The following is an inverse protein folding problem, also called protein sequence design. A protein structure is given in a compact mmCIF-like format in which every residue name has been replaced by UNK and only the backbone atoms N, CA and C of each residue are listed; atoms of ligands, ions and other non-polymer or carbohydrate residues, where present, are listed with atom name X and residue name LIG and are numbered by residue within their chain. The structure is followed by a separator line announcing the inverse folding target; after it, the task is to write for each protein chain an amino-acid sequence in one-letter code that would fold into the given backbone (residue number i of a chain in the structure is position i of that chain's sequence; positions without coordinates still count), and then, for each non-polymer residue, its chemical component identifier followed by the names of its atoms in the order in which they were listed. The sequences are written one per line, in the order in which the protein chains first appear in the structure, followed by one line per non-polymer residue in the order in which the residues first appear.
data_IF_800526569079
#
_entry.id   IF_800526569079
#
_cell.length_a   1.000
_cell.length_b   1.000
_cell.length_c   1.000
_cell.angle_alpha   90.00
_cell.angle_beta   90.00
_cell.angle_gamma   90.00
#
_symmetry.space_group_name_H-M   'P 1'
#
loop_
_entity.id
_entity.type
_entity.pdbx_description
1 polymer ?
#
# COMPACT_ATOMS: atom_id res chain seq x y z
N UNK A 1 6.32 -2.61 -30.24
CA UNK A 1 7.65 -2.90 -29.19
C UNK A 1 7.74 -3.62 -28.06
N UNK A 2 8.77 -4.33 -27.62
CA UNK A 2 9.09 -4.46 -26.16
C UNK A 2 9.36 -3.05 -25.52
N UNK A 3 8.89 -2.58 -24.40
CA UNK A 3 10.18 -1.56 -24.15
C UNK A 3 11.22 -2.10 -23.54
N UNK A 4 12.36 -1.38 -23.70
CA UNK A 4 13.81 -1.35 -22.90
C UNK A 4 13.59 -2.08 -21.55
N UNK A 5 13.85 -2.91 -21.15
CA UNK A 5 14.07 -3.81 -19.86
C UNK A 5 15.53 -3.64 -19.30
N UNK A 6 16.00 -2.51 -18.14
CA UNK A 6 16.82 -1.86 -17.80
C UNK A 6 16.98 -1.35 -16.81
N UNK A 7 17.90 -0.69 -16.42
CA UNK A 7 17.96 0.55 -15.24
C UNK A 7 19.04 1.47 -15.98
N UNK A 8 19.32 2.75 -15.63
CA UNK A 8 20.28 3.44 -15.71
C UNK A 8 20.60 4.42 -14.13
N UNK A 9 21.82 4.48 -13.77
CA UNK A 9 22.40 4.94 -12.40
C UNK A 9 22.89 6.61 -13.48
N UNK A 10 22.23 7.80 -12.93
CA UNK A 10 22.60 8.64 -12.85
C UNK A 10 23.62 9.38 -11.81
N UNK A 11 24.61 9.97 -11.68
CA UNK A 11 25.25 10.08 -10.61
C UNK A 11 25.24 11.67 -10.88
N UNK A 12 24.29 12.46 -9.85
CA UNK A 12 24.06 13.89 -9.73
C UNK A 12 24.92 14.41 -8.52
N UNK A 13 26.18 14.36 -8.05
CA UNK A 13 26.72 14.33 -7.02
C UNK A 13 28.46 15.02 -7.78
N UNK A 14 29.13 15.75 -7.10
CA UNK A 14 30.08 16.24 -7.11
C UNK A 14 31.80 14.94 -7.14
N UNK A 15 31.14 13.37 -6.92
CA UNK A 15 31.97 12.69 -6.24
C UNK A 15 31.71 10.99 -7.61
N UNK A 16 33.13 10.97 -7.40
CA UNK A 16 33.27 9.56 -8.27
C UNK A 16 32.76 8.62 -7.34
N UNK A 17 31.84 7.77 -8.41
CA UNK A 17 31.06 6.26 -7.54
C UNK A 17 31.56 5.15 -8.26
N UNK A 18 31.23 4.28 -7.52
CA UNK A 18 31.69 2.77 -7.80
C UNK A 18 30.66 1.79 -7.39
N UNK A 19 29.70 1.68 -8.69
CA UNK A 19 28.19 1.06 -8.72
C UNK A 19 28.54 -0.37 -9.06
N UNK A 20 27.96 -1.12 -8.36
CA UNK A 20 28.30 -2.83 -8.25
C UNK A 20 26.24 -2.80 -8.55
N UNK A 21 26.03 -4.08 -9.26
CA UNK A 21 24.79 -4.60 -8.99
C UNK A 21 25.44 -6.30 -8.72
N UNK A 22 24.08 -6.51 -8.34
CA UNK A 22 23.83 -7.94 -7.69
C UNK A 22 24.19 -8.68 -8.99
N UNK A 23 24.52 -10.20 -9.36
CA UNK A 23 24.55 -11.03 -10.49
C UNK A 23 23.33 -12.34 -10.05
N UNK A 24 22.63 -11.40 -9.85
CA UNK A 24 21.44 -13.14 -9.67
C UNK A 24 20.84 -12.90 -10.94
N UNK A 25 20.63 -12.09 -11.79
CA UNK A 25 19.96 -12.33 -13.64
C UNK A 25 21.23 -12.56 -14.70
N UNK A 26 22.35 -12.75 -14.23
CA UNK A 26 23.43 -13.02 -14.67
C UNK A 26 24.87 -11.47 -15.13
N UNK A 27 25.98 -11.37 -15.06
CA UNK A 27 26.37 -9.98 -15.55
C UNK A 27 27.79 -10.22 -14.72
N UNK A 28 28.41 -8.98 -14.83
CA UNK A 28 29.78 -8.85 -13.88
C UNK A 28 29.42 -8.06 -12.75
N UNK A 29 29.45 -8.62 -11.48
CA UNK A 29 29.16 -7.62 -10.81
C UNK A 29 30.39 -6.62 -9.85
N UNK A 30 31.41 -6.68 -10.74
CA UNK A 30 32.51 -5.79 -10.63
C UNK A 30 32.31 -4.44 -10.73
N UNK A 31 32.28 -3.69 -9.55
CA UNK A 31 31.80 -2.04 -9.98
C UNK A 31 32.41 -1.62 -10.82
N UNK A 32 31.42 -0.47 -11.55
CA UNK A 32 31.58 0.31 -12.32
C UNK A 32 32.11 1.69 -11.76
N UNK A 33 32.95 2.61 -12.61
CA UNK A 33 33.04 3.70 -12.28
C UNK A 33 32.13 4.93 -12.80
N UNK A 34 31.41 5.62 -12.45
CA UNK A 34 30.88 6.73 -12.72
C UNK A 34 31.09 7.61 -12.33
N UNK A 35 31.31 8.67 -13.21
CA UNK A 35 31.58 10.12 -12.72
C UNK A 35 31.06 10.80 -12.38
N UNK A 36 31.31 12.40 -11.94
CA UNK A 36 30.52 13.64 -11.37
C UNK A 36 29.79 13.55 -12.89
N UNK A 37 28.16 13.73 -12.68
CA UNK A 37 27.18 13.97 -13.64
C UNK A 37 27.31 13.36 -14.97
N UNK A 38 27.58 12.14 -14.77
CA UNK A 38 27.82 11.21 -15.93
C UNK A 38 26.46 9.63 -15.79
N UNK A 39 26.19 9.22 -16.23
CA UNK A 39 25.20 8.10 -16.41
C UNK A 39 25.92 6.71 -17.04
N UNK A 40 25.05 5.59 -16.31
CA UNK A 40 25.89 4.50 -16.84
C UNK A 40 23.99 3.55 -16.80
N UNK A 41 24.07 2.70 -18.04
CA UNK A 41 22.90 1.65 -17.98
C UNK A 41 23.35 0.35 -18.31
N UNK A 42 22.29 -0.32 -17.81
CA UNK A 42 22.66 -2.10 -17.45
C UNK A 42 21.22 -2.13 -18.29
N UNK A 43 21.56 -3.40 -19.26
CA UNK A 43 20.27 -4.02 -19.41
C UNK A 43 19.99 -5.24 -18.72
N UNK A 44 19.21 -5.26 -17.97
CA UNK A 44 18.99 -6.43 -16.66
C UNK A 44 17.28 -6.58 -16.48
N UNK A 45 17.35 -7.92 -16.30
CA UNK A 45 15.36 -7.90 -16.10
C UNK A 45 15.68 -8.54 -14.77
N UNK A 46 14.52 -8.34 -13.79
CA UNK A 46 14.59 -9.50 -12.99
C UNK A 46 15.43 -8.11 -11.40
N UNK A 47 15.26 -9.09 -10.16
CA UNK A 47 15.61 -8.08 -8.45
C UNK A 47 17.02 -8.35 -8.82
N UNK A 48 17.69 -7.25 -8.88
CA UNK A 48 19.17 -6.74 -8.19
C UNK A 48 19.58 -5.37 -7.69
N UNK A 49 20.08 -5.82 -6.58
CA UNK A 49 20.82 -4.79 -5.78
C UNK A 49 21.49 -4.28 -6.72
N UNK A 50 21.61 -2.79 -6.58
CA UNK A 50 22.35 -1.32 -6.97
C UNK A 50 23.30 -0.78 -5.72
N UNK A 51 24.31 -1.34 -5.50
CA UNK A 51 25.26 -1.13 -4.68
C UNK A 51 26.12 0.09 -5.18
N UNK A 52 26.19 0.81 -4.61
CA UNK A 52 26.84 2.53 -4.66
C UNK A 52 27.56 2.51 -3.51
N UNK A 53 28.97 2.53 -4.10
CA UNK A 53 30.33 3.09 -2.82
C UNK A 53 31.06 4.65 -3.34
N UNK A 54 31.60 4.76 -2.55
CA UNK A 54 33.03 5.96 -2.76
C UNK A 54 34.08 4.64 -3.09
N UNK A 55 35.45 4.91 -3.51
CA UNK A 55 36.48 4.65 -3.94
C UNK A 55 37.05 3.85 -2.60
N UNK A 56 36.77 3.98 -1.97
CA UNK A 56 37.32 3.49 -0.59
C UNK A 56 36.67 2.93 0.53
N UNK A 57 35.06 2.66 -0.46
CA UNK A 57 34.48 2.09 0.48
C UNK A 57 33.97 2.21 1.97
N UNK A 58 34.40 3.64 2.41
CA UNK A 58 33.90 4.17 3.65
C UNK A 58 32.73 4.48 3.78
N UNK A 59 32.10 4.75 2.31
CA UNK A 59 30.34 5.18 2.68
C UNK A 59 30.05 4.46 1.28
N UNK A 60 28.95 3.93 1.37
CA UNK A 60 28.10 3.24 0.68
C UNK A 60 26.48 3.48 1.06
N UNK A 61 25.57 3.06 0.16
CA UNK A 61 24.31 3.28 -0.27
C UNK A 61 23.81 2.19 -0.89
N UNK A 62 22.77 1.15 -0.68
CA UNK A 62 22.14 0.19 -1.92
C UNK A 62 20.83 0.31 -1.81
N UNK A 63 20.39 -0.34 -3.14
CA UNK A 63 18.72 -0.57 -3.31
C UNK A 63 18.31 -1.49 -4.49
N UNK A 64 17.41 -2.05 -3.85
CA UNK A 64 17.17 -3.45 -4.76
C UNK A 64 16.11 -2.99 -5.83
N UNK A 65 16.15 -3.48 -6.81
CA UNK A 65 15.14 -3.02 -8.24
C UNK A 65 14.78 -3.69 -8.62
N UNK A 66 13.48 -4.50 -8.52
CA UNK A 66 12.93 -5.45 -9.58
C UNK A 66 12.48 -5.02 -10.63
N UNK A 67 13.00 -5.42 -12.40
CA UNK A 67 12.48 -4.94 -13.08
C UNK A 67 12.17 -5.77 -14.19
N UNK A 68 10.95 -5.37 -14.63
CA UNK A 68 10.30 -5.61 -16.56
C UNK A 68 10.17 -4.80 -16.81
N UNK A 69 10.87 -3.61 -16.58
CA UNK A 69 10.92 -1.90 -17.54
C UNK A 69 11.57 -1.06 -17.19
N UNK A 70 11.90 0.29 -17.80
CA UNK A 70 13.39 1.13 -17.86
C UNK A 70 13.03 1.69 -16.34
N UNK A 71 14.49 1.62 -15.38
CA UNK A 71 14.63 2.29 -14.31
C UNK A 71 15.45 3.12 -13.99
N UNK A 72 15.38 4.96 -13.61
CA UNK A 72 16.32 5.43 -13.63
C UNK A 72 16.90 6.09 -11.78
N UNK A 73 17.95 5.81 -11.06
CA UNK A 73 18.39 5.48 -10.33
C UNK A 73 19.45 7.36 -10.43
N UNK A 74 18.78 7.97 -9.70
CA UNK A 74 19.56 9.39 -8.95
C UNK A 74 20.41 8.58 -8.01
N UNK A 75 21.69 9.26 -7.88
CA UNK A 75 22.76 9.31 -7.01
C UNK A 75 22.82 10.90 -6.41
N UNK A 76 22.44 11.61 -5.45
CA UNK A 76 22.47 12.98 -5.19
C UNK A 76 23.86 13.35 -3.89
N UNK A 77 24.16 12.35 -4.08
CA UNK A 77 25.32 12.45 -2.66
C UNK A 77 25.12 11.03 -1.31
N UNK A 78 26.32 10.91 -0.26
CA UNK A 78 25.99 9.82 0.36
C UNK A 78 25.20 10.02 1.63
N UNK A 79 25.05 11.84 1.79
CA UNK A 79 24.59 12.10 2.39
C UNK A 79 23.03 11.96 2.48
N UNK A 80 22.13 11.80 1.31
CA UNK A 80 21.10 11.62 0.12
C UNK A 80 20.60 10.17 0.74
N UNK A 81 19.19 9.62 0.65
CA UNK A 81 19.03 8.23 -0.11
C UNK A 81 19.19 8.65 -2.11
N UNK A 82 19.71 7.03 -1.79
CA UNK A 82 19.03 6.94 -3.51
C UNK A 82 17.58 7.35 -4.20
N UNK A 83 17.44 8.01 -5.48
CA UNK A 83 16.27 8.48 -5.71
C UNK A 83 16.16 7.29 -6.72
N UNK A 84 15.02 6.66 -7.10
CA UNK A 84 14.08 5.52 -8.14
C UNK A 84 13.19 6.73 -8.92
N UNK A 85 13.47 7.26 -10.00
CA UNK A 85 12.37 7.18 -11.16
C UNK A 85 12.27 6.02 -12.13
N UNK A 86 10.97 6.00 -12.13
CA UNK A 86 10.58 5.52 -13.34
C UNK A 86 10.93 5.97 -14.76
N UNK A 87 11.45 5.95 -15.92
CA UNK A 87 11.56 6.85 -17.01
C UNK A 87 10.08 6.80 -17.41
N UNK A 88 8.62 6.04 -16.83
CA UNK A 88 7.82 5.74 -16.86
C UNK A 88 6.55 7.04 -16.50
N UNK A 89 7.07 8.28 -17.01
CA UNK A 89 5.58 9.27 -16.78
C UNK A 89 4.46 9.14 -17.77
N UNK A 90 3.32 7.89 -17.06
CA UNK A 90 2.06 7.97 -17.76
C UNK A 90 1.88 9.41 -18.76
N UNK A 91 1.95 9.17 -20.03
CA UNK A 91 2.00 10.34 -20.70
C UNK A 91 0.37 11.32 -20.05
N UNK A 92 0.95 12.68 -19.84
CA UNK A 92 0.25 13.45 -19.49
C UNK A 92 -1.39 13.52 -19.91
N UNK A 93 -2.38 13.63 -18.93
CA UNK A 93 -3.72 13.54 -19.62
C UNK A 93 -4.54 13.98 -18.20
N UNK A 94 -5.78 13.18 -18.94
CA UNK A 94 -6.93 13.21 -17.75
C UNK A 94 -7.34 11.97 -17.66
N UNK A 95 -7.98 11.14 -16.36
CA UNK A 95 -9.27 9.88 -16.68
C UNK A 95 -10.13 10.93 -15.93
N UNK A 96 -11.34 10.47 -16.50
CA UNK A 96 -12.84 11.01 -15.88
C UNK A 96 -13.40 9.49 -15.33
N UNK A 97 -13.88 9.42 -14.39
CA UNK A 97 -14.79 8.36 -13.55
C UNK A 97 -16.15 9.10 -13.27
N UNK A 98 -17.02 8.42 -13.98
CA UNK A 98 -18.42 8.85 -13.53
C UNK A 98 -18.95 7.85 -12.46
N UNK A 99 -18.66 8.40 -11.43
CA UNK A 99 -19.11 7.20 -10.22
C UNK A 99 -20.48 7.25 -9.71
N UNK A 100 -21.69 8.36 -10.45
CA UNK A 100 -23.18 8.42 -10.39
C UNK A 100 -23.59 7.93 -10.87
N UNK A 101 -24.71 7.55 -10.57
CA UNK A 101 -25.47 6.65 -10.96
C UNK A 101 -26.80 6.93 -12.30
N UNK A 102 -26.07 7.94 -12.97
CA UNK A 102 -26.34 8.33 -14.15
C UNK A 102 -25.58 8.65 -14.80
N UNK A 103 -25.76 8.37 -16.55
CA UNK A 103 -25.28 9.03 -17.35
C UNK A 103 -25.08 10.21 -17.49
N UNK A 104 -23.58 10.77 -17.82
CA UNK A 104 -23.11 12.06 -17.87
C UNK A 104 -22.71 12.41 -19.26
N UNK A 105 -22.63 14.06 -19.46
CA UNK A 105 -21.91 14.52 -21.27
C UNK A 105 -20.72 15.02 -20.30
N UNK A 106 -19.44 14.82 -20.43
CA UNK A 106 -18.40 15.41 -20.33
C UNK A 106 -17.46 15.66 -21.63
N UNK A 107 -16.97 17.58 -21.31
CA UNK A 107 -16.50 18.15 -21.92
C UNK A 107 -14.83 18.57 -21.23
N UNK A 108 -14.23 18.02 -22.15
CA UNK A 108 -12.60 18.90 -21.78
C UNK A 108 -11.97 19.97 -23.07
N UNK A 109 -12.35 20.84 -22.77
CA UNK A 109 -11.63 21.98 -23.90
C UNK A 109 -10.06 21.53 -24.35
N UNK A 110 -10.40 22.10 -26.00
CA UNK A 110 -9.41 21.80 -26.60
C UNK A 110 -7.79 23.08 -26.54
N UNK A 111 -7.99 23.59 -25.17
CA UNK A 111 -6.72 24.46 -25.11
C UNK A 111 -5.15 24.02 -25.54
N UNK A 112 -4.95 22.45 -24.94
CA UNK A 112 -3.68 22.06 -25.53
C UNK A 112 -3.84 21.26 -26.68
N UNK A 113 -4.95 20.71 -27.23
CA UNK A 113 -5.20 20.17 -28.32
C UNK A 113 -6.44 19.10 -28.46
N UNK A 114 -7.13 18.51 -29.40
CA UNK A 114 -8.19 17.85 -29.52
C UNK A 114 -9.30 18.44 -29.96
N UNK A 115 -10.47 18.10 -29.28
CA UNK A 115 -11.57 19.02 -30.12
C UNK A 115 -12.31 19.49 -28.40
N UNK A 116 -13.25 20.38 -28.66
CA UNK A 116 -14.33 20.90 -27.90
C UNK A 116 -15.47 20.26 -27.74
N UNK A 117 -15.42 18.79 -27.87
CA UNK A 117 -16.89 18.08 -28.26
C UNK A 117 -17.77 17.65 -26.63
N UNK A 118 -18.83 17.55 -26.54
CA UNK A 118 -19.27 16.94 -25.36
C UNK A 118 -19.25 15.15 -25.34
N UNK A 119 -18.76 14.23 -24.81
CA UNK A 119 -18.45 13.07 -24.64
C UNK A 119 -19.37 12.67 -23.58
N UNK A 120 -20.15 11.53 -24.22
CA UNK A 120 -20.81 10.49 -23.26
C UNK A 120 -20.19 9.45 -22.07
N UNK A 121 -20.34 9.76 -20.97
CA UNK A 121 -19.71 8.51 -19.63
C UNK A 121 -20.78 8.15 -19.40
N UNK A 122 -20.84 6.68 -19.48
CA UNK A 122 -21.64 5.97 -19.52
C UNK A 122 -21.62 6.04 -17.19
N UNK A 123 -23.08 5.91 -16.51
CA UNK A 123 -23.30 5.82 -14.80
C UNK A 123 -22.10 4.47 -14.66
N UNK A 124 -21.36 4.67 -13.67
CA UNK A 124 -19.79 3.76 -13.54
C UNK A 124 -19.19 3.84 -14.31
N UNK A 125 -18.82 4.21 -15.33
CA UNK A 125 -17.90 4.49 -16.34
C UNK A 125 -17.11 5.51 -16.49
N UNK A 126 -15.52 5.05 -16.95
CA UNK A 126 -14.72 6.14 -17.42
C UNK A 126 -14.16 6.11 -18.80
N UNK A 127 -13.37 7.75 -18.97
CA UNK A 127 -12.83 8.19 -20.26
C UNK A 127 -11.93 8.49 -20.02
N UNK A 128 -10.28 8.53 -21.19
CA UNK A 128 -9.04 9.20 -21.15
C UNK A 128 -9.10 10.11 -22.12
N UNK A 129 -8.44 10.94 -21.93
CA UNK A 129 -7.44 12.00 -22.93
C UNK A 129 -6.07 12.58 -22.55
N UNK A 130 -5.54 11.95 -23.91
CA UNK A 130 -4.34 12.78 -23.69
C UNK A 130 -3.66 13.69 -24.12
N UNK A 131 -3.63 14.76 -23.35
CA UNK A 131 -3.99 16.34 -23.24
C UNK A 131 -2.53 16.72 -21.72
N UNK A 132 -1.94 17.83 -22.28
CA UNK A 132 -1.00 18.82 -21.76
C UNK A 132 -0.79 20.00 -21.19
N UNK A 133 -1.40 20.50 -19.60
CA UNK A 133 -1.55 21.28 -19.54
C UNK A 133 -3.07 21.85 -18.65
N UNK A 134 -3.22 23.71 -19.11
CA UNK A 134 -4.48 23.85 -18.28
C UNK A 134 -5.94 23.24 -19.33
N UNK A 135 -7.25 22.88 -18.96
CA UNK A 135 -7.95 22.03 -20.06
C UNK A 135 -9.20 22.54 -18.86
N UNK A 136 -10.42 23.28 -19.30
CA UNK A 136 -11.38 23.15 -18.66
C UNK A 136 -11.92 22.29 -19.04
N UNK A 137 -12.58 21.26 -17.92
CA UNK A 137 -13.44 19.91 -17.71
C UNK A 137 -14.98 20.00 -17.02
N UNK A 138 -15.56 19.82 -17.80
CA UNK A 138 -17.05 20.10 -17.74
C UNK A 138 -18.05 18.74 -17.75
N UNK A 139 -19.00 18.80 -16.51
CA UNK A 139 -20.34 17.82 -16.42
C UNK A 139 -21.28 18.27 -17.34
N UNK A 140 -22.14 17.74 -17.87
CA UNK A 140 -23.76 18.05 -17.82
C UNK A 140 -24.68 16.88 -18.11
N UNK A 141 -25.66 17.37 -17.35
CA UNK A 141 -26.78 16.34 -17.52
C UNK A 141 -27.71 16.14 -18.88
N UNK A 142 -27.74 14.93 -19.17
CA UNK A 142 -28.12 14.39 -20.40
C UNK A 142 -29.00 15.42 -21.15
N UNK A 143 -30.38 16.01 -20.30
CA UNK A 143 -30.71 16.93 -20.65
C UNK A 143 -30.11 18.31 -20.70
N UNK A 144 -29.00 18.67 -20.17
CA UNK A 144 -28.70 19.92 -19.85
C UNK A 144 -28.92 20.61 -18.88
N UNK A 145 -29.73 20.38 -18.46
CA UNK A 145 -30.15 21.64 -16.98
C UNK A 145 -28.85 21.68 -16.09
N UNK A 146 -28.20 20.57 -15.73
CA UNK A 146 -27.29 20.35 -14.41
C UNK A 146 -26.09 20.61 -14.96
N UNK A 147 -24.94 21.62 -14.99
CA UNK A 147 -23.53 21.59 -15.23
C UNK A 147 -22.84 21.83 -13.96
N UNK A 148 -22.20 20.95 -14.13
CA UNK A 148 -20.37 21.54 -13.11
C UNK A 148 -19.28 21.75 -13.92
N UNK A 149 -18.04 22.39 -13.59
CA UNK A 149 -16.78 22.31 -14.24
C UNK A 149 -15.85 22.63 -13.63
N UNK A 150 -14.35 22.67 -14.05
CA UNK A 150 -13.39 23.40 -13.19
C UNK A 150 -12.08 23.08 -14.28
N UNK A 151 -11.36 24.29 -13.76
CA UNK A 151 -9.88 24.38 -14.76
C UNK A 151 -8.96 23.32 -13.87
N UNK A 152 -8.45 22.71 -14.49
CA UNK A 152 -7.21 22.03 -13.87
C UNK A 152 -6.06 22.01 -15.00
N UNK A 153 -4.98 21.95 -14.08
CA UNK A 153 -3.65 21.89 -14.88
C UNK A 153 -2.90 20.57 -14.37
N UNK A 154 -2.65 19.64 -15.32
CA UNK A 154 -2.30 18.66 -15.13
C UNK A 154 -0.99 18.36 -14.61
N UNK A 155 -0.31 19.72 -14.81
CA UNK A 155 1.15 19.57 -14.57
C UNK A 155 2.29 18.84 -15.16
N UNK A 156 2.29 18.46 -15.89
CA UNK A 156 3.25 17.29 -17.09
C UNK A 156 2.43 16.19 -16.55
N UNK A 157 1.50 15.55 -15.76
CA UNK A 157 1.03 14.32 -14.99
C UNK A 157 0.19 13.82 -15.57
N UNK A 158 -0.69 12.49 -15.20
CA UNK A 158 -1.75 12.28 -15.42
C UNK A 158 -3.13 12.40 -13.88
N UNK A 159 -3.97 13.40 -14.39
CA UNK A 159 -4.82 13.92 -13.36
C UNK A 159 -6.15 13.14 -13.27
N UNK A 160 -6.65 12.03 -12.49
CA UNK A 160 -7.65 11.53 -12.06
C UNK A 160 -8.77 12.26 -11.68
N UNK A 161 -9.58 12.37 -12.34
CA UNK A 161 -11.40 13.21 -11.62
C UNK A 161 -12.61 12.49 -11.02
N UNK A 162 -13.03 12.40 -10.40
CA UNK A 162 -14.15 11.23 -10.31
C UNK A 162 -15.60 12.68 -10.06
N UNK A 163 -16.71 12.00 -10.69
CA UNK A 163 -18.18 12.66 -10.76
C UNK A 163 -19.11 12.11 -9.98
N UNK A 164 -19.31 12.62 -8.58
CA UNK A 164 -20.64 11.85 -7.70
C UNK A 164 -21.50 12.16 -8.22
N UNK A 165 -21.94 13.49 -9.08
CA UNK A 165 -23.05 14.00 -8.82
C UNK A 165 -22.96 15.67 -8.84
N UNK A 166 -24.54 16.17 -9.48
CA UNK A 166 -24.39 17.65 -9.45
C UNK A 166 -24.67 18.28 -7.98
N UNK A 167 -25.20 17.18 -7.60
CA UNK A 167 -25.16 18.06 -5.67
C UNK A 167 -23.86 17.60 -4.87
N UNK A 168 -22.52 17.23 -5.55
CA UNK A 168 -21.58 16.68 -5.27
C UNK A 168 -20.02 17.93 -5.69
N UNK A 169 -19.29 18.61 -4.50
CA UNK A 169 -17.87 18.57 -5.74
C UNK A 169 -16.99 17.67 -6.07
N UNK A 170 -16.59 18.31 -7.35
CA UNK A 170 -15.71 17.28 -8.01
C UNK A 170 -14.71 17.15 -7.18
N UNK A 171 -14.38 15.34 -7.49
CA UNK A 171 -13.27 14.95 -6.68
C UNK A 171 -12.17 15.43 -7.38
N UNK A 172 -10.92 15.97 -7.56
CA UNK A 172 -9.56 16.25 -8.38
C UNK A 172 -8.49 14.71 -7.86
N UNK A 173 -8.25 13.79 -7.81
CA UNK A 173 -6.69 13.28 -7.45
C UNK A 173 -5.73 14.10 -8.45
N UNK A 174 -5.30 15.04 -8.07
CA UNK A 174 -3.91 15.65 -8.46
C UNK A 174 -3.04 14.63 -8.49
N UNK A 175 -2.38 14.23 -9.67
CA UNK A 175 -1.13 13.08 -8.94
C UNK A 175 -0.66 14.20 -7.55
N UNK A 176 -0.21 13.34 -7.07
CA UNK A 176 0.49 13.98 -5.62
C UNK A 176 1.91 14.84 -6.30
N UNK A 177 1.81 15.27 -5.48
CA UNK A 177 3.80 16.48 -5.80
C UNK A 177 4.64 15.68 -5.83
N UNK A 178 4.22 14.62 -4.94
CA UNK A 178 5.36 13.09 -5.07
C UNK A 178 4.75 12.70 -6.06
N UNK A 179 4.96 12.64 -7.30
CA UNK A 179 4.82 11.22 -8.67
C UNK A 179 5.62 10.13 -8.57
N UNK A 180 6.77 10.47 -7.92
CA UNK A 180 7.39 9.33 -7.39
C UNK A 180 6.47 8.31 -6.17
N UNK A 181 5.54 8.77 -5.57
CA UNK A 181 4.52 7.85 -4.27
C UNK A 181 3.85 7.32 -5.24
N UNK A 182 3.55 7.81 -6.48
CA UNK A 182 2.81 7.40 -7.54
C UNK A 182 2.95 5.95 -7.93
N UNK A 183 4.18 6.49 -8.62
CA UNK A 183 5.22 5.29 -9.62
C UNK A 183 5.62 4.44 -8.52
N UNK A 184 5.99 4.44 -7.15
CA UNK A 184 5.94 3.71 -6.03
C UNK A 184 5.11 2.77 -5.62
N UNK A 185 4.31 3.54 -6.15
CA UNK A 185 2.59 2.67 -5.59
C UNK A 185 2.46 1.99 -6.90
N UNK A 186 2.51 2.36 -8.12
CA UNK A 186 2.43 1.21 -9.88
C UNK A 186 3.38 0.55 -9.63
N UNK A 187 5.02 0.81 -8.74
CA UNK A 187 5.34 -0.43 -9.01
C UNK A 187 5.54 -1.50 -8.08
N UNK A 188 5.05 -0.88 -6.99
CA UNK A 188 4.87 -1.73 -5.50
C UNK A 188 3.74 -2.69 -5.76
N UNK A 189 2.23 -2.25 -7.01
CA UNK A 189 1.64 -3.26 -7.23
C UNK A 189 2.13 -4.09 -8.39
N UNK A 190 3.32 -3.96 -9.16
CA UNK A 190 3.52 -4.74 -10.19
C UNK A 190 4.85 -5.77 -9.66
N UNK A 191 5.57 -5.03 -8.70
CA UNK A 191 5.94 -6.18 -7.51
C UNK A 191 4.98 -6.96 -6.87
N UNK A 192 4.09 -6.90 -6.55
CA UNK A 192 2.66 -7.67 -5.71
C UNK A 192 2.43 -8.92 -6.69
N UNK A 193 1.87 -8.07 -7.77
CA UNK A 193 1.35 -9.13 -8.78
C UNK A 193 2.48 -10.29 -9.39
N UNK A 194 3.57 -9.65 -9.69
CA UNK A 194 4.64 -10.34 -10.21
C UNK A 194 5.51 -11.25 -8.97
N UNK A 195 5.30 -10.83 -8.18
CA UNK A 195 5.91 -11.37 -7.29
C UNK A 195 5.44 -12.88 -6.70
N UNK A 196 6.95 -14.09 -6.19
CA UNK A 196 6.83 -15.37 -6.01
C UNK A 196 5.76 -15.58 -4.91
N UNK A 197 5.69 -14.48 -4.03
CA UNK A 197 4.65 -14.33 -2.87
C UNK A 197 3.48 -14.72 -2.94
N UNK A 198 2.81 -14.26 -4.51
CA UNK A 198 1.34 -14.56 -5.37
C UNK A 198 0.86 -15.59 -5.59
N UNK A 199 1.88 -16.31 -5.57
CA UNK A 199 1.70 -18.31 -5.71
C UNK A 199 1.12 -18.68 -3.93
N UNK A 200 1.85 -18.20 -3.37
CA UNK A 200 1.84 -18.89 -2.07
C UNK A 200 0.51 -17.80 -0.82
N UNK A 201 0.71 -16.75 -1.53
CA UNK A 201 -0.87 -15.72 -1.13
C UNK A 201 -1.82 -16.09 -1.42
N UNK A 202 -2.29 -16.64 -2.55
CA UNK A 202 -3.39 -16.22 -2.68
C UNK A 202 -4.99 -17.18 -2.08
N UNK A 203 -5.41 -16.25 -1.09
CA UNK A 203 -6.63 -16.96 -0.78
C UNK A 203 -7.85 -17.75 -1.43
N UNK A 204 -8.76 -18.46 -1.22
CA UNK A 204 -9.78 -18.79 -1.75
C UNK A 204 -10.81 -17.37 -1.56
N UNK A 205 -10.84 -16.74 -0.49
CA UNK A 205 -11.89 -15.60 -0.57
C UNK A 205 -10.68 -14.52 -0.72
N UNK A 206 -9.83 -13.83 -1.74
CA UNK A 206 -9.17 -12.65 -1.70
C UNK A 206 -10.09 -11.74 -1.11
N UNK A 207 -8.96 -10.42 -0.64
CA UNK A 207 -9.64 -9.15 0.04
C UNK A 207 -9.75 -8.19 -1.45
N UNK A 208 -9.31 -7.95 -1.98
CA UNK A 208 -9.45 -7.89 -3.38
C UNK A 208 -8.88 -6.35 -2.98
N UNK A 209 -8.28 -5.74 -2.26
CA UNK A 209 -8.57 -4.43 -1.15
C UNK A 209 -7.16 -3.71 -1.86
N UNK A 210 -7.13 -2.41 -2.00
CA UNK A 210 -6.26 -1.19 -2.61
C UNK A 210 -5.35 -0.52 -1.20
N UNK A 211 -4.24 -0.30 -1.28
CA UNK A 211 -3.20 -0.25 0.30
C UNK A 211 -3.49 1.19 -0.40
N UNK A 212 -3.88 1.69 1.26
CA UNK A 212 -3.59 3.55 1.13
C UNK A 212 -1.60 3.77 2.03
N UNK A 213 -1.42 4.35 0.72
CA UNK A 213 0.23 4.51 1.48
C UNK A 213 -0.19 5.92 2.25
N UNK A 214 -1.37 6.54 2.08
CA UNK A 214 -1.42 7.38 3.44
C UNK A 214 -1.34 7.15 4.94
N UNK A 215 -2.31 6.03 4.98
CA UNK A 215 -2.77 5.64 5.87
C UNK A 215 -1.33 4.75 6.83
N UNK A 216 -0.89 3.53 5.54
CA UNK A 216 0.20 3.14 6.29
C UNK A 216 1.22 3.86 6.74
N UNK A 217 1.59 4.90 6.13
CA UNK A 217 2.49 5.75 6.97
C UNK A 217 2.37 6.09 7.87
N UNK A 218 0.96 6.88 8.67
CA UNK A 218 0.53 7.40 9.78
C UNK A 218 0.58 5.78 10.81
N UNK A 219 0.24 4.74 10.19
CA UNK A 219 0.25 3.81 11.17
C UNK A 219 1.55 3.18 11.73
N UNK A 220 2.79 3.48 11.00
CA UNK A 220 4.16 2.70 10.94
C UNK A 220 5.07 3.82 11.72
N UNK A 221 4.50 4.96 11.33
CA UNK A 221 5.20 6.05 11.95
C UNK A 221 4.83 6.62 13.78
N UNK A 222 3.69 6.03 13.80
CA UNK A 222 3.08 6.06 15.04
C UNK A 222 3.11 5.06 16.36
N UNK A 223 3.31 3.51 15.37
CA UNK A 223 3.53 2.43 16.29
C UNK A 223 4.76 2.60 16.64
N UNK A 224 6.01 2.30 15.86
CA UNK A 224 7.08 2.36 15.93
C UNK A 224 7.45 3.33 17.03
N UNK A 225 7.02 4.76 17.21
CA UNK A 225 7.99 5.72 17.78
C UNK A 225 9.24 6.51 17.25
N UNK A 226 9.60 5.95 16.31
CA UNK A 226 10.95 6.68 15.50
C UNK A 226 10.01 7.24 14.42
N UNK A 227 10.50 8.32 14.14
CA UNK A 227 10.29 8.91 12.89
C UNK A 227 10.49 7.47 11.68
N UNK A 228 9.92 6.96 11.48
CA UNK A 228 9.69 6.05 10.44
C UNK A 228 10.52 6.69 9.07
N UNK A 229 12.27 6.70 8.40
CA UNK A 229 12.42 7.65 7.27
C UNK A 229 10.48 6.90 6.22
N UNK A 230 10.49 8.45 5.49
CA UNK A 230 9.08 8.64 5.07
C UNK A 230 9.04 7.56 4.46
N UNK A 231 7.81 7.26 3.49
CA UNK A 231 7.61 6.66 2.42
C UNK A 231 8.21 6.70 1.18
N UNK A 232 8.98 7.83 1.50
CA UNK A 232 10.54 7.97 0.24
C UNK A 232 11.56 7.10 0.28
N UNK A 233 11.79 6.29 1.68
CA UNK A 233 12.77 5.41 2.00
C UNK A 233 12.37 4.26 1.00
N UNK A 234 13.38 3.75 -0.05
CA UNK A 234 12.83 2.39 -0.64
C UNK A 234 12.88 0.85 -0.41
N UNK A 235 13.39 0.94 0.94
CA UNK A 235 12.85 -0.39 1.29
C UNK A 235 11.42 -0.70 2.09
N UNK A 236 10.98 0.29 1.36
CA UNK A 236 9.24 0.63 1.61
C UNK A 236 8.66 0.41 0.21
N UNK A 237 8.79 0.58 -0.75
CA UNK A 237 8.69 -0.14 -2.04
C UNK A 237 8.64 -1.31 -1.74
N UNK A 238 9.55 -2.33 -1.04
CA UNK A 238 8.59 -4.00 -1.18
C UNK A 238 7.74 -3.99 0.11
N UNK A 239 8.13 -3.41 1.37
CA UNK A 239 7.11 -3.58 2.31
C UNK A 239 5.52 -3.20 1.67
N UNK A 240 5.56 -1.85 1.34
CA UNK A 240 4.38 -1.54 0.27
C UNK A 240 3.70 -2.17 -0.92
N UNK A 241 4.79 -3.01 -1.32
CA UNK A 241 4.17 -4.28 -2.55
C UNK A 241 3.81 -5.81 -1.59
N UNK A 242 4.26 -5.89 -0.49
CA UNK A 242 3.87 -7.06 0.35
C UNK A 242 2.57 -6.75 0.95
N UNK A 243 2.41 -5.38 1.46
CA UNK A 243 0.90 -4.98 1.98
C UNK A 243 -0.19 -4.96 1.31
N UNK A 244 0.27 -4.82 -0.66
CA UNK A 244 -0.45 -4.31 -1.32
C UNK A 244 -1.35 -5.80 -1.94
N UNK A 245 0.44 -7.03 -2.02
CA UNK A 245 -0.17 -8.54 -2.19
C UNK A 245 -0.95 -9.78 -0.92
N UNK A 246 -0.73 -8.43 0.57
CA UNK A 246 -1.53 -8.82 1.46
C UNK A 246 -3.03 -8.65 1.38
N UNK A 247 -3.50 -7.52 0.69
CA UNK A 247 -4.73 -6.62 0.89
C UNK A 247 -5.86 -7.39 -0.28
N UNK A 248 -4.79 -7.65 -1.24
CA UNK A 248 -4.86 -8.01 -2.34
C UNK A 248 -5.45 -9.39 -2.88
N UNK A 249 -3.99 -10.50 -1.91
CA UNK A 249 -4.53 -11.75 -2.17
C UNK A 249 -4.75 -12.78 -0.66
N UNK A 250 -4.29 -11.73 0.56
CA UNK A 250 -4.88 -12.35 1.42
C UNK A 250 -6.24 -12.72 2.05
N UNK A 251 -6.47 -13.61 2.71
CA UNK A 251 -7.85 -14.16 3.32
C UNK A 251 -8.79 -13.12 4.02
N UNK A 252 -9.88 -12.54 3.26
CA UNK A 252 -10.23 -11.41 3.92
C UNK A 252 -11.45 -12.41 5.08
N UNK A 253 -11.70 -11.83 6.53
CA UNK A 253 -11.86 -12.13 7.70
C UNK A 253 -12.19 -11.42 8.71
N UNK A 254 -13.37 -11.88 9.77
CA UNK A 254 -14.16 -10.89 10.56
C UNK A 254 -12.59 -10.08 11.54
N UNK A 255 -13.17 -9.17 12.00
CA UNK A 255 -12.33 -8.56 13.19
C UNK A 255 -13.24 -7.53 13.70
N UNK A 256 -13.15 -7.32 15.11
CA UNK A 256 -14.14 -6.77 15.76
C UNK A 256 -12.93 -5.84 17.17
N UNK A 257 -13.36 -4.78 16.88
CA UNK A 257 -13.17 -3.58 18.11
C UNK A 257 -13.15 -4.18 19.45
N UNK A 258 -12.49 -4.42 20.49
CA UNK A 258 -12.76 -5.15 21.48
C UNK A 258 -12.69 -4.17 22.77
N UNK A 259 -11.54 -3.23 22.50
CA UNK A 259 -11.34 -2.71 23.57
C UNK A 259 -10.54 -1.24 22.92
N UNK A 260 -11.33 0.08 23.78
CA UNK A 260 -10.23 1.59 23.65
C UNK A 260 -10.35 1.94 25.06
N UNK A 261 -8.60 2.07 25.39
CA UNK A 261 -8.57 2.86 26.44
C UNK A 261 -8.03 4.27 25.63
N UNK A 262 -7.11 5.55 26.38
CA UNK A 262 -6.65 6.58 25.97
C UNK A 262 -5.48 6.35 25.29
N UNK A 263 -4.73 5.39 25.46
CA UNK A 263 -3.65 5.12 24.35
C UNK A 263 -3.48 3.97 23.41
N UNK A 264 -4.50 3.11 23.72
CA UNK A 264 -4.80 1.76 22.66
C UNK A 264 -6.00 1.89 21.93
N UNK A 265 -6.44 0.93 20.79
CA UNK A 265 -7.54 0.36 20.05
C UNK A 265 -7.08 -0.61 20.11
N UNK A 266 -8.03 -1.62 20.16
CA UNK A 266 -7.51 -3.33 20.72
C UNK A 266 -8.68 -3.89 19.42
N UNK A 267 -8.02 -4.89 18.41
CA UNK A 267 -9.28 -5.56 17.59
C UNK A 267 -8.88 -6.88 17.86
N UNK A 268 -9.69 -8.04 17.83
CA UNK A 268 -9.63 -8.94 17.96
C UNK A 268 -9.85 -9.41 16.40
N UNK A 269 -8.63 -10.07 15.78
CA UNK A 269 -8.74 -10.67 14.15
C UNK A 269 -8.73 -12.22 14.37
N UNK A 270 -10.12 -12.65 13.90
CA UNK A 270 -10.33 -14.37 13.62
C UNK A 270 -9.64 -14.65 12.68
N UNK A 271 -8.92 -16.13 12.80
CA UNK A 271 -8.66 -16.68 11.44
C UNK A 271 -9.35 -18.19 11.43
N UNK A 272 -9.95 -18.21 10.58
CA UNK A 272 -10.35 -20.45 10.11
C UNK A 272 -9.62 -21.08 10.20
N UNK A 273 -8.31 -20.68 9.72
CA UNK A 273 -7.26 -21.77 9.20
C UNK A 273 -6.94 -22.08 10.91
N UNK A 274 -6.82 -21.25 11.96
CA UNK A 274 -6.46 -21.45 13.18
C UNK A 274 -7.49 -21.78 14.67
N UNK A 275 -8.71 -21.65 13.46
CA UNK A 275 -9.93 -21.61 14.69
C UNK A 275 -10.07 -20.54 15.61
N UNK A 276 -9.45 -19.48 15.76
CA UNK A 276 -8.78 -18.72 17.07
C UNK A 276 -8.74 -17.34 16.55
N UNK A 277 -8.59 -16.42 17.78
CA UNK A 277 -8.27 -15.19 17.53
C UNK A 277 -6.71 -14.80 17.25
N UNK A 278 -6.52 -13.26 17.11
CA UNK A 278 -5.25 -12.64 17.96
C UNK A 278 -5.54 -11.39 18.02
N UNK A 279 -5.26 -10.73 19.60
CA UNK A 279 -5.21 -9.18 19.39
C UNK A 279 -4.63 -8.29 19.10
N UNK A 280 -4.72 -7.40 18.04
CA UNK A 280 -4.08 -6.06 17.55
C UNK A 280 -3.83 -5.01 18.29
N UNK A 281 -2.92 -4.70 18.61
CA UNK A 281 -3.15 -2.90 19.33
C UNK A 281 -2.27 -2.01 18.15
N UNK A 282 -3.49 -0.80 18.13
CA UNK A 282 -3.03 0.51 17.42
C UNK A 282 -3.09 1.42 18.42
N UNK A 283 -2.05 2.37 18.66
CA UNK A 283 -2.08 3.46 19.35
C UNK A 283 -3.34 4.69 19.00
N UNK A 284 -3.97 5.06 19.37
CA UNK A 284 -5.22 5.59 19.29
C UNK A 284 -5.28 7.07 18.61
N UNK A 285 -3.54 8.01 18.94
CA UNK A 285 -3.06 8.67 18.18
C UNK A 285 -2.96 8.19 16.11
N UNK A 286 -2.73 6.87 16.36
CA UNK A 286 -2.64 6.73 14.86
C UNK A 286 -4.11 6.50 14.25
N UNK A 287 -5.09 5.85 14.76
CA UNK A 287 -6.13 5.37 14.59
C UNK A 287 -6.96 7.16 14.38
N UNK A 288 -6.98 8.02 15.15
CA UNK A 288 -7.17 9.42 14.74
C UNK A 288 -6.82 9.98 13.35
N UNK A 289 -5.95 9.73 12.80
CA UNK A 289 -5.65 9.95 11.45
C UNK A 289 -5.99 9.24 10.54
N UNK A 290 -6.08 7.51 10.62
CA UNK A 290 -6.47 7.37 9.46
C UNK A 290 -7.99 6.59 9.56
N UNK A 291 -8.54 6.89 10.79
CA UNK A 291 -10.16 6.62 11.01
C UNK A 291 -10.51 7.75 11.41
N UNK A 292 -10.91 9.31 11.03
CA UNK A 292 -10.78 9.87 11.95
C UNK A 292 -13.09 10.64 12.33
N UNK A 293 -13.14 10.82 13.23
CA UNK A 293 -14.43 11.36 13.91
C UNK A 293 -15.74 10.69 13.17
N UNK A 294 -16.20 10.89 12.44
CA UNK A 294 -17.54 10.20 11.29
C UNK A 294 -17.12 8.84 11.31
N UNK A 295 -15.77 7.89 11.18
CA UNK A 295 -15.37 6.64 10.68
C UNK A 295 -14.49 6.14 11.79
N UNK A 296 -14.66 6.68 12.77
CA UNK A 296 -13.64 6.01 14.10
C UNK A 296 -14.73 4.83 14.86
N UNK A 297 -14.09 3.91 15.05
CA UNK A 297 -14.16 2.76 15.36
C UNK A 297 -14.56 2.76 17.07
N UNK A 298 -15.86 2.40 17.21
CA UNK A 298 -16.41 2.09 18.73
C UNK A 298 -15.86 0.29 19.17
N UNK A 299 -16.42 0.25 20.50
CA UNK A 299 -16.59 -1.40 20.88
C UNK A 299 -17.38 -1.81 20.07
N UNK A 300 -17.41 -3.10 19.74
CA UNK A 300 -18.74 -3.84 18.80
C UNK A 300 -18.41 -3.40 17.73
N UNK A 301 -17.60 -2.34 16.94
CA UNK A 301 -17.55 -2.16 15.81
C UNK A 301 -16.79 -3.33 14.65
N UNK A 302 -17.55 -4.28 14.12
CA UNK A 302 -16.86 -4.79 12.69
C UNK A 302 -15.65 -4.25 12.17
N UNK A 303 -15.38 -4.68 11.46
CA UNK A 303 -13.98 -5.01 10.74
C UNK A 303 -13.40 -5.74 9.89
N UNK A 304 -13.22 -5.52 8.70
CA UNK A 304 -12.56 -6.65 8.12
C UNK A 304 -11.11 -6.86 7.79
N UNK A 305 -10.13 -8.29 8.34
CA UNK A 305 -9.01 -8.10 8.71
C UNK A 305 -8.57 -8.93 7.27
N UNK A 306 -7.25 -8.89 6.72
CA UNK A 306 -6.85 -9.47 5.61
C UNK A 306 -6.29 -10.63 6.54
N UNK A 307 -5.48 -11.44 6.13
CA UNK A 307 -4.96 -12.15 6.40
C UNK A 307 -3.75 -13.07 5.54
N UNK A 308 -2.55 -12.93 5.90
CA UNK A 308 -1.18 -14.00 5.03
C UNK A 308 -0.98 -14.92 6.11
N UNK A 309 -0.72 -16.01 5.50
CA UNK A 309 -0.63 -16.96 6.59
C UNK A 309 1.33 -17.49 6.44
N UNK A 310 1.96 -18.23 7.18
CA UNK A 310 3.39 -18.81 7.09
C UNK A 310 3.24 -20.47 7.14
N UNK A 311 3.46 -21.00 6.24
CA UNK A 311 3.53 -22.43 5.79
C UNK A 311 4.23 -23.20 6.93
N UNK A 312 3.97 -24.48 7.28
CA UNK A 312 4.68 -25.41 8.62
C UNK A 312 5.84 -25.87 7.88
N UNK A 313 6.17 -25.99 6.40
CA UNK A 313 7.28 -26.68 5.55
C UNK A 313 8.59 -25.35 5.40
N UNK A 314 7.80 -24.19 5.89
CA UNK A 314 9.36 -23.38 6.06
C UNK A 314 10.42 -23.41 7.14
N UNK A 315 11.61 -23.81 6.79
CA UNK A 315 12.72 -23.93 7.25
C UNK A 315 12.82 -23.45 8.56
N UNK A 316 12.17 -21.95 8.89
CA UNK A 316 12.29 -21.26 9.48
C UNK A 316 11.94 -21.13 10.88
N UNK A 317 10.73 -21.74 11.50
CA UNK A 317 10.09 -21.98 11.98
C UNK A 317 9.37 -23.09 12.52
N UNK A 318 9.73 -23.35 13.60
CA UNK A 318 9.31 -24.81 14.80
C UNK A 318 8.41 -24.50 15.59
N UNK A 319 6.85 -24.60 14.80
CA UNK A 319 5.92 -24.69 15.73
C UNK A 319 4.86 -23.57 15.44
N UNK A 320 3.43 -24.05 16.07
CA UNK A 320 2.67 -22.83 16.23
C UNK A 320 3.23 -21.74 17.23
N UNK A 321 2.95 -20.34 17.20
CA UNK A 321 3.54 -19.40 17.56
C UNK A 321 2.53 -19.15 18.61
N UNK A 322 3.55 -18.34 19.76
CA UNK A 322 3.31 -19.01 21.72
C UNK A 322 1.87 -17.92 21.92
N UNK A 323 1.14 -17.22 20.84
CA UNK A 323 0.29 -16.33 20.99
C UNK A 323 -0.91 -16.53 20.07
N UNK A 324 -0.70 -17.94 19.83
CA UNK A 324 -2.04 -18.33 19.23
C UNK A 324 -2.29 -20.28 19.71
N UNK A 325 -3.81 -19.81 20.00
CA UNK A 325 -4.20 -21.31 20.94
C UNK A 325 -5.10 -21.52 19.91
N UNK A 326 -4.94 -22.73 18.95
CA UNK A 326 -5.16 -23.59 18.21
C UNK A 326 -7.21 -23.50 18.73
N UNK A 327 -7.54 -23.38 18.03
CA UNK A 327 -9.33 -24.17 17.81
C UNK A 327 -9.77 -25.16 17.37
N UNK A 328 -10.72 -25.62 18.12
CA UNK A 328 -11.77 -27.04 17.85
C UNK A 328 -11.20 -27.88 16.38
N UNK A 329 -11.53 -26.50 15.63
CA UNK A 329 -11.86 -26.76 13.92
C UNK A 329 -10.75 -26.16 13.23
N UNK A 330 -9.50 -26.20 14.21
CA UNK A 330 -8.06 -25.78 13.27
C UNK A 330 -7.50 -26.58 12.04
N UNK A 331 -7.30 -25.89 11.01
CA UNK A 331 -6.78 -26.74 9.86
C UNK A 331 -5.15 -27.64 9.21
N UNK A 332 -4.51 -26.82 10.39
CA UNK A 332 -2.97 -27.87 10.43
C UNK A 332 -1.59 -27.41 9.60
N UNK A 333 -2.68 -26.87 8.54
CA UNK A 333 -1.98 -26.23 7.57
C UNK A 333 -0.59 -25.36 7.60
N UNK A 334 -0.64 -24.45 8.92
CA UNK A 334 0.02 -23.28 8.84
C UNK A 334 0.91 -23.16 10.33
N UNK A 335 1.28 -22.11 10.82
CA UNK A 335 2.13 -21.81 12.21
C UNK A 335 2.03 -21.15 12.43
N UNK A 336 1.67 -19.53 11.64
CA UNK A 336 1.25 -18.46 11.91
C UNK A 336 0.19 -17.55 10.82
N UNK A 337 -0.23 -16.78 11.36
CA UNK A 337 -0.88 -15.92 10.35
C UNK A 337 -0.34 -14.22 10.70
N UNK A 338 -1.06 -13.64 9.64
CA UNK A 338 -0.48 -11.85 9.82
C UNK A 338 -1.86 -11.09 9.38
N UNK A 339 -2.26 -10.50 10.50
CA UNK A 339 -3.45 -10.03 10.63
C UNK A 339 -3.36 -8.24 10.02
N UNK A 340 -4.15 -8.40 8.96
CA UNK A 340 -4.34 -6.37 8.83
C UNK A 340 -5.62 -6.14 8.61
N UNK A 341 -6.04 -5.11 9.53
CA UNK A 341 -7.32 -4.67 9.38
C UNK A 341 -7.11 -3.35 8.61
N UNK A 342 -7.70 -3.80 7.81
CA UNK A 342 -8.29 -3.51 6.11
C UNK A 342 -8.96 -1.95 6.16
N UNK A 343 -9.48 -1.32 6.68
CA UNK A 343 -9.89 -0.28 7.28
C UNK A 343 -8.70 0.92 7.65
N UNK A 344 -8.02 0.41 8.16
CA UNK A 344 -6.55 1.09 8.66
C UNK A 344 -5.91 1.09 8.01
N UNK A 345 -5.79 0.89 6.83
CA UNK A 345 -4.55 0.48 5.48
C UNK A 345 -5.32 0.60 4.29
N UNK A 346 -6.36 0.92 4.25
CA UNK A 346 -6.94 0.89 2.64
C UNK A 346 -8.14 1.85 2.57
N UNK A 347 -7.87 2.36 1.50
CA UNK A 347 -8.95 3.80 1.31
C UNK A 347 -10.31 3.18 0.55
N UNK A 348 -10.46 1.35 0.05
CA UNK A 348 -12.00 1.31 0.20
C UNK A 348 -12.88 0.84 1.01
N UNK A 349 -12.44 1.41 2.16
CA UNK A 349 -13.13 1.71 2.76
C UNK A 349 -14.63 1.60 2.84
N UNK A 350 -15.03 2.28 1.71
CA UNK A 350 -16.55 2.52 0.98
C UNK A 350 -16.86 1.72 -0.18
N UNK A 351 -15.88 0.67 -0.44
CA UNK A 351 -16.37 0.20 -1.79
C UNK A 351 -17.10 -0.92 -1.23
N UNK A 352 -18.38 -1.26 -2.64
CA UNK A 352 -19.14 -2.11 -2.60
C UNK A 352 -18.75 -3.20 -2.50
N UNK A 353 -17.45 -4.23 -2.98
CA UNK A 353 -16.85 -4.84 -2.54
C UNK A 353 -16.73 -5.31 -0.89
N UNK A 354 -15.79 -3.77 -0.13
CA UNK A 354 -15.69 -4.23 1.22
C UNK A 354 -16.94 -4.72 1.87
N UNK A 355 -18.09 -3.75 1.56
CA UNK A 355 -19.37 -4.28 2.12
C UNK A 355 -20.06 -5.89 1.99
N UNK A 356 -20.04 -6.19 0.46
CA UNK A 356 -20.00 -7.64 -0.01
C UNK A 356 -19.37 -8.32 0.83
N UNK A 357 -17.86 -8.68 1.26
CA UNK A 357 -17.03 -9.44 1.85
C UNK A 357 -17.87 -9.28 3.73
N UNK A 358 -17.89 -7.88 4.43
CA UNK A 358 -18.68 -7.88 5.10
C UNK A 358 -20.20 -8.96 5.53
N UNK A 359 -21.18 -8.75 4.61
CA UNK A 359 -22.24 -9.49 4.41
C UNK A 359 -21.74 -11.08 4.24
N UNK A 360 -20.74 -11.45 3.68
CA UNK A 360 -20.76 -13.04 3.43
C UNK A 360 -20.08 -13.24 4.68
N UNK A 361 -19.91 -12.72 5.80
CA UNK A 361 -19.42 -13.21 7.22
C UNK A 361 -20.64 -13.77 7.58
N UNK A 362 -20.83 -15.37 8.10
CA UNK A 362 -21.76 -15.38 8.74
C UNK A 362 -21.75 -14.66 10.20
N UNK A 363 -23.27 -14.68 10.94
CA UNK A 363 -23.25 -13.98 12.07
C UNK A 363 -22.68 -14.66 13.62
N UNK A 364 -22.91 -16.25 12.89
CA UNK A 364 -21.77 -16.97 14.26
C UNK A 364 -20.68 -16.29 14.14
N UNK A 365 -19.89 -16.48 13.16
CA UNK A 365 -18.45 -15.99 13.35
C UNK A 365 -18.32 -14.67 13.81
N UNK A 366 -18.69 -13.72 13.71
CA UNK A 366 -18.54 -12.21 14.71
C UNK A 366 -18.97 -12.85 15.89
N UNK A 367 -20.17 -13.65 16.50
CA UNK A 367 -20.13 -13.93 17.93
C UNK A 367 -18.83 -15.04 18.27
N UNK A 368 -18.95 -15.79 17.65
CA UNK A 368 -17.31 -16.10 17.81
C UNK A 368 -16.18 -15.63 18.14
N UNK A 369 -15.76 -14.74 17.36
CA UNK A 369 -14.96 -13.76 16.93
C UNK A 369 -15.39 -12.84 19.08
N UNK A 370 -15.77 -12.62 19.15
CA UNK A 370 -16.02 -11.79 20.45
C UNK A 370 -15.73 -12.63 21.82
N UNK A 371 -16.23 -13.87 21.69
CA UNK A 371 -16.50 -14.86 22.78
C UNK A 371 -14.79 -15.30 22.68
N UNK A 372 -13.98 -15.29 21.74
CA UNK A 372 -12.96 -15.57 21.36
C UNK A 372 -12.25 -14.57 21.88
N UNK A 373 -12.25 -13.35 21.56
CA UNK A 373 -11.66 -12.71 22.81
C UNK A 373 -11.67 -12.26 24.21
N UNK A 374 -13.02 -12.19 24.98
CA UNK A 374 -13.72 -12.49 26.76
C UNK A 374 -12.76 -14.08 26.79
N UNK A 375 -12.07 -15.28 25.78
CA UNK A 375 -11.38 -16.15 26.59
C UNK A 375 -10.01 -15.55 26.60
N UNK A 376 -9.24 -15.16 25.61
CA UNK A 376 -8.39 -14.62 25.46
C UNK A 376 -7.80 -13.23 26.57
N UNK A 377 -8.50 -12.49 26.88
CA UNK A 377 -8.44 -11.55 28.16
C UNK A 377 -8.50 -11.87 29.23
N UNK A 378 -9.03 -13.16 29.72
CA UNK A 378 -9.11 -13.83 30.87
C UNK A 378 -7.56 -14.94 30.80
N UNK A 379 -7.62 -15.40 29.95
CA UNK A 379 -6.25 -16.33 29.75
C UNK A 379 -4.86 -15.31 29.41
N UNK A 380 -4.56 -13.97 28.86
CA UNK A 380 -3.43 -13.48 29.06
C UNK A 380 -3.41 -11.87 29.09
N UNK A 381 -4.84 -11.51 30.15
CA UNK A 381 -4.89 -10.10 30.24
C UNK A 381 -5.12 -9.22 28.91
N UNK A 382 -5.61 -8.26 29.39
CA UNK A 382 -6.11 -6.79 28.19
C UNK A 382 -5.01 -6.26 27.68
N UNK A 383 -3.49 -6.55 28.21
CA UNK A 383 -2.63 -6.07 27.17
C UNK A 383 -1.74 -6.35 26.76
N UNK A 384 -1.94 -8.02 26.14
CA UNK A 384 -1.42 -9.00 25.52
C UNK A 384 -1.96 -8.92 24.30
N UNK A 385 -1.26 -8.36 23.27
CA UNK A 385 -1.55 -7.88 21.76
C UNK A 385 -0.51 -8.42 21.03
N UNK A 386 -0.44 -7.89 19.73
CA UNK A 386 0.61 -7.84 18.81
C UNK A 386 0.52 -6.22 18.03
N UNK A 387 1.69 -5.93 18.02
CA UNK A 387 0.99 -4.49 17.21
C UNK A 387 0.49 -4.01 15.99
N UNK A 388 -0.30 -3.33 15.98
CA UNK A 388 -1.09 -3.25 14.31
C UNK A 388 -0.70 -2.74 13.84
N UNK A 389 0.96 -2.41 13.36
CA UNK A 389 1.75 -2.23 12.53
C UNK A 389 2.27 -2.99 11.24
N UNK A 390 1.71 -2.45 10.24
CA UNK A 390 2.06 -3.20 8.77
C UNK A 390 3.29 -4.03 8.47
N UNK A 391 4.64 -3.02 8.76
CA UNK A 391 5.72 -3.72 9.08
C UNK A 391 6.07 -4.58 9.91
N UNK A 392 5.38 -5.07 11.09
CA UNK A 392 5.36 -5.56 12.67
C UNK A 392 4.55 -6.49 12.57
N UNK A 393 3.99 -6.73 11.37
CA UNK A 393 2.76 -7.64 11.61
C UNK A 393 2.87 -9.16 11.36
N UNK A 394 4.21 -9.50 11.59
CA UNK A 394 5.09 -10.95 11.90
C UNK A 394 5.52 -10.76 13.39
N UNK A 395 5.50 -10.03 13.61
CA UNK A 395 5.78 -9.69 15.36
C UNK A 395 5.01 -11.00 16.70
N UNK A 396 5.12 -11.14 17.06
CA UNK A 396 4.20 -11.62 18.54
C UNK A 396 3.80 -11.29 19.24
N UNK A 397 2.60 -11.23 19.99
CA UNK A 397 2.37 -9.96 20.63
C UNK A 397 3.17 -10.32 22.09
N UNK A 398 3.31 -9.04 22.47
CA UNK A 398 4.08 -8.76 23.43
C UNK A 398 2.88 -8.09 25.05
N UNK A 399 3.45 -8.07 26.24
CA UNK A 399 2.61 -7.08 27.05
C UNK A 399 3.34 -5.50 27.37
N UNK A 400 2.36 -4.55 26.64
CA UNK A 400 1.89 -3.59 26.72
C UNK A 400 1.42 -2.68 27.89
N UNK A 401 2.76 -2.32 28.62
CA UNK A 401 2.36 -1.44 29.88
C UNK A 401 1.85 -0.09 29.03
N UNK A 402 0.65 0.51 30.22
CA UNK A 402 0.13 1.96 29.68
C UNK A 402 0.55 3.05 29.50
N UNK A 403 2.10 2.96 29.87
CA UNK A 403 2.75 4.34 30.17
C UNK A 403 3.96 4.83 29.40
N UNK A 404 4.49 3.44 28.46
CA UNK A 404 5.37 3.78 27.47
C UNK A 404 5.50 2.75 26.34
N UNK A 405 5.27 3.50 24.68
CA UNK A 405 5.74 2.53 23.62
C UNK A 405 6.73 2.15 24.13
N UNK A 406 6.91 0.93 24.21
CA UNK A 406 8.25 0.02 24.84
C UNK A 406 9.64 0.80 23.76
N UNK A 407 10.39 1.18 24.50
CA UNK A 407 11.65 2.17 23.95
C UNK A 407 11.91 1.09 23.34
N UNK A 408 12.00 0.85 21.41
CA UNK A 408 12.69 -0.02 20.77
C UNK A 408 14.37 0.24 21.19
N UNK A 409 15.05 -0.38 21.35
CA UNK A 409 16.84 -0.23 21.84
C UNK A 409 16.91 -1.25 20.70
N UNK A 410 17.81 -1.14 19.68
CA UNK A 410 18.26 -1.34 19.05
C UNK A 410 18.62 -3.02 18.52
#
# INVERSE_FOLDING_TARGET
MPLPTGFKVHNRSNEIIFCSITNKTGGNPAPFEIKPFEDHSWTRSGWEDVSISNKQKTAATSLWINRGGPALVHFDGFEKPLTIYNDYRPDPGFIVNNLSPRNVMCFISANTGGNSSWFKIPAGGSDKWTRKGWEAIAFKSEDGKERIGHFVDNKEARVTLDFLGFDEDLVFHEPPENFIADEHYSEAIRIADRSYAAGDSRASAPGGLTASIFKVDKLESLTIGVKSPSLGDHNQIYTLALLINHLKYGLAEPGIVVSITPDWLKVAAYSCEFDTIVVLGFPTKAIDLVAPNKTRPTVGTRLLVVSQFTRRDSPATQGVQADITMGPRTLDKWHNFHPLVAQFVSDDSHAPLWKERMDEVDEDLWQDTWEGWLEWKARHGENFFRLGCPTKIKDLATTHIDTSLPGYTP
#
